data_IF_483281793409
#
_entry.id   IF_483281793409
#
_cell.length_a   1.000
_cell.length_b   1.000
_cell.length_c   1.000
_cell.angle_alpha   90.00
_cell.angle_beta   90.00
_cell.angle_gamma   90.00
#
_symmetry.space_group_name_H-M   'P 1'
#
loop_
_entity.id
_entity.type
_entity.pdbx_description
1 polymer ?
#
# COMPACT_ATOMS: atom_id res chain seq x y z
N UNK A 1 24.70 -94.72 17.91
CA UNK A 1 24.34 -93.43 18.90
C UNK A 1 23.43 -92.81 18.01
N UNK A 2 22.62 -92.72 18.62
CA UNK A 2 21.72 -91.05 18.52
C UNK A 2 22.33 -89.90 18.84
N UNK A 3 21.91 -88.81 17.98
CA UNK A 3 21.73 -87.67 18.91
C UNK A 3 22.98 -86.57 18.54
N UNK A 4 23.51 -85.53 17.68
CA UNK A 4 22.96 -84.32 17.99
C UNK A 4 22.54 -83.62 16.84
N UNK A 5 21.20 -83.40 16.24
CA UNK A 5 20.48 -82.35 15.86
C UNK A 5 20.99 -81.06 16.79
N UNK A 6 22.01 -80.57 16.16
CA UNK A 6 22.13 -78.89 16.52
C UNK A 6 21.79 -78.12 15.59
N UNK A 7 20.63 -77.01 15.99
CA UNK A 7 19.98 -76.10 15.33
C UNK A 7 20.53 -75.11 14.27
N UNK A 8 21.70 -75.61 13.43
CA UNK A 8 21.62 -74.70 12.83
C UNK A 8 21.11 -74.56 11.25
N UNK A 9 19.96 -73.36 11.71
CA UNK A 9 19.51 -73.18 10.30
C UNK A 9 19.79 -73.08 9.22
N UNK A 10 19.59 -74.04 7.97
CA UNK A 10 19.78 -74.24 6.73
C UNK A 10 20.19 -73.02 5.94
N UNK A 11 21.57 -72.67 5.45
CA UNK A 11 21.70 -71.57 5.27
C UNK A 11 21.01 -70.98 3.82
N UNK A 12 20.20 -71.77 2.99
CA UNK A 12 19.34 -71.26 2.09
C UNK A 12 18.16 -70.57 2.50
N UNK A 13 17.75 -70.96 3.69
CA UNK A 13 16.51 -70.34 4.36
C UNK A 13 17.09 -68.92 4.84
N UNK A 14 17.62 -69.11 5.63
CA UNK A 14 18.42 -67.35 6.01
C UNK A 14 18.76 -66.33 5.07
N UNK A 15 19.14 -67.38 3.93
CA UNK A 15 19.38 -66.13 2.37
C UNK A 15 17.91 -65.50 2.15
N UNK A 16 17.09 -66.77 1.80
CA UNK A 16 15.44 -66.56 1.54
C UNK A 16 14.88 -65.39 2.74
N UNK A 17 15.13 -65.16 3.91
CA UNK A 17 14.60 -64.56 4.73
C UNK A 17 15.74 -63.25 4.44
N UNK A 18 16.74 -63.06 4.59
CA UNK A 18 17.58 -61.41 4.09
C UNK A 18 16.55 -61.26 2.83
N UNK A 19 16.49 -62.22 1.84
CA UNK A 19 16.07 -61.71 0.30
C UNK A 19 14.73 -60.58 0.80
N UNK A 20 13.78 -61.29 1.40
CA UNK A 20 12.19 -60.69 1.64
C UNK A 20 12.36 -59.98 2.63
N UNK A 21 13.63 -59.38 3.49
CA UNK A 21 13.61 -58.40 3.81
C UNK A 21 14.55 -57.41 3.13
N UNK A 22 14.76 -57.55 2.59
CA UNK A 22 15.53 -56.31 1.26
C UNK A 22 14.61 -55.97 0.42
N UNK A 23 13.54 -56.98 -0.31
CA UNK A 23 12.94 -56.45 -0.83
C UNK A 23 11.73 -55.23 -0.18
N UNK A 24 11.49 -55.77 1.25
CA UNK A 24 10.74 -54.69 2.18
C UNK A 24 11.31 -53.41 2.11
N UNK A 25 12.49 -53.68 2.73
CA UNK A 25 13.60 -52.56 3.00
C UNK A 25 13.52 -51.64 2.12
N UNK A 26 13.90 -51.85 0.30
CA UNK A 26 13.74 -51.29 -0.75
C UNK A 26 12.05 -50.36 -1.01
N UNK A 27 11.45 -51.32 -0.84
CA UNK A 27 9.65 -51.11 -0.94
C UNK A 27 9.86 -49.31 0.30
N UNK A 28 10.32 -49.42 1.93
CA UNK A 28 9.83 -48.71 2.45
C UNK A 28 10.74 -47.20 1.94
N UNK A 29 12.39 -47.75 1.58
CA UNK A 29 12.97 -46.11 0.93
C UNK A 29 12.32 -45.71 0.08
N UNK A 30 11.53 -46.15 -1.47
CA UNK A 30 11.01 -45.59 -2.05
C UNK A 30 10.01 -45.00 -1.51
N UNK A 31 8.98 -45.37 -0.68
CA UNK A 31 8.12 -44.22 0.04
C UNK A 31 7.96 -43.67 0.56
N UNK A 32 9.45 -43.44 1.55
CA UNK A 32 10.08 -42.26 2.27
C UNK A 32 11.03 -41.39 1.35
N UNK A 33 11.52 -41.75 0.25
CA UNK A 33 12.02 -40.95 -1.02
C UNK A 33 10.68 -40.39 -1.38
N UNK A 34 9.66 -40.52 -2.01
CA UNK A 34 8.61 -39.82 -2.62
C UNK A 34 7.93 -38.89 -1.51
N UNK A 35 7.65 -38.98 -0.32
CA UNK A 35 7.01 -38.56 1.00
C UNK A 35 8.05 -37.10 1.01
N UNK A 36 9.75 -37.38 0.73
CA UNK A 36 10.51 -36.41 0.83
C UNK A 36 10.72 -34.88 0.29
N UNK A 37 9.90 -36.24 -1.61
CA UNK A 37 10.42 -35.04 -2.66
C UNK A 37 8.99 -34.39 -2.35
N UNK A 38 7.80 -34.66 -1.81
CA UNK A 38 6.73 -34.32 -1.23
C UNK A 38 6.73 -33.24 -0.24
N UNK A 39 7.52 -33.62 0.65
CA UNK A 39 7.85 -32.22 1.51
C UNK A 39 8.60 -31.52 1.20
N UNK A 40 9.95 -31.49 0.04
CA UNK A 40 10.54 -30.70 -0.14
C UNK A 40 9.84 -29.70 -0.99
N UNK A 41 8.51 -29.97 -2.14
CA UNK A 41 8.12 -29.13 -2.85
C UNK A 41 6.95 -28.11 -2.06
N UNK A 42 6.54 -28.69 -1.05
CA UNK A 42 5.61 -28.19 0.30
C UNK A 42 6.79 -26.51 0.85
N UNK A 43 7.79 -27.17 0.86
CA UNK A 43 8.84 -26.36 1.85
C UNK A 43 9.18 -25.21 0.76
N UNK A 44 9.54 -25.65 -0.09
CA UNK A 44 9.44 -24.49 -1.15
C UNK A 44 8.81 -23.35 -1.69
N UNK A 45 7.82 -23.15 -1.92
CA UNK A 45 6.33 -22.61 -2.24
C UNK A 45 6.13 -21.93 -0.64
N UNK A 46 6.23 -22.57 0.63
CA UNK A 46 6.19 -22.17 2.09
C UNK A 46 7.45 -21.08 2.07
N UNK A 47 8.60 -20.98 1.74
CA UNK A 47 9.66 -20.35 1.85
C UNK A 47 9.60 -19.29 1.02
N UNK A 48 8.76 -19.25 -0.59
CA UNK A 48 8.20 -18.24 -1.55
C UNK A 48 7.37 -17.37 -0.53
N UNK A 49 6.59 -17.76 0.14
CA UNK A 49 5.19 -17.10 0.40
C UNK A 49 5.96 -16.46 1.89
N UNK A 50 6.42 -16.79 2.56
CA UNK A 50 7.64 -15.85 3.71
C UNK A 50 7.96 -14.93 2.99
N UNK A 51 8.78 -15.49 2.25
CA UNK A 51 9.38 -13.63 1.56
C UNK A 51 8.33 -12.87 1.05
N UNK A 52 7.23 -13.39 0.20
CA UNK A 52 6.74 -11.92 -0.30
C UNK A 52 5.77 -11.52 0.80
N UNK A 53 5.26 -11.94 2.10
CA UNK A 53 4.95 -11.77 3.40
C UNK A 53 5.91 -10.62 3.26
N UNK A 54 6.68 -10.39 3.79
CA UNK A 54 8.23 -10.36 4.18
C UNK A 54 8.51 -9.22 3.35
N UNK A 55 8.57 -8.80 1.96
CA UNK A 55 8.00 -7.75 1.02
C UNK A 55 6.83 -6.86 1.06
N UNK A 56 5.99 -7.70 1.29
CA UNK A 56 4.38 -6.76 1.60
C UNK A 56 4.34 -5.96 2.99
N UNK A 57 4.85 -6.95 3.49
CA UNK A 57 5.20 -5.70 5.11
C UNK A 57 6.15 -4.69 5.39
N UNK A 58 6.91 -4.90 4.16
CA UNK A 58 8.00 -3.57 4.16
C UNK A 58 7.17 -2.64 3.75
N UNK A 59 6.75 -3.00 2.72
CA UNK A 59 5.77 -1.76 1.74
C UNK A 59 4.22 -1.35 2.38
N UNK A 60 4.28 -1.75 3.56
CA UNK A 60 3.37 -1.23 4.17
C UNK A 60 3.75 -0.73 5.18
N UNK A 61 4.90 -0.71 5.73
CA UNK A 61 5.53 0.57 6.44
C UNK A 61 6.05 1.69 5.85
N UNK A 62 6.91 1.44 4.79
CA UNK A 62 6.85 2.71 3.47
C UNK A 62 5.42 3.33 3.42
N UNK A 63 4.68 2.63 3.00
CA UNK A 63 3.02 3.57 2.98
C UNK A 63 2.99 4.16 4.02
N UNK A 64 2.83 3.77 5.03
CA UNK A 64 2.37 3.94 6.38
C UNK A 64 2.99 5.95 7.02
N UNK A 65 4.70 5.19 6.34
CA UNK A 65 5.58 6.56 7.12
C UNK A 65 4.80 7.95 5.41
N UNK A 66 4.94 7.54 4.20
CA UNK A 66 4.28 8.06 3.33
C UNK A 66 3.31 9.58 3.53
N UNK A 67 2.16 8.07 4.02
CA UNK A 67 0.74 8.78 4.27
C UNK A 67 0.87 9.46 5.48
N UNK A 68 1.60 9.12 6.35
CA UNK A 68 1.92 10.61 7.97
C UNK A 68 2.49 11.93 7.44
N UNK A 69 3.47 11.54 6.38
CA UNK A 69 3.87 12.96 5.98
C UNK A 69 3.23 13.53 5.13
N UNK A 70 2.33 13.65 4.20
CA UNK A 70 0.99 13.81 3.52
C UNK A 70 0.13 14.35 4.50
N UNK A 71 -0.11 14.19 5.96
CA UNK A 71 -1.20 14.01 6.65
C UNK A 71 -1.00 15.34 7.82
N UNK A 72 0.64 15.19 7.97
CA UNK A 72 1.39 16.80 8.30
C UNK A 72 1.54 17.79 7.39
N UNK A 73 1.81 18.00 6.16
CA UNK A 73 2.07 18.57 5.08
C UNK A 73 -0.06 19.44 4.42
N UNK A 74 -0.66 18.51 4.92
CA UNK A 74 -2.01 18.66 4.32
C UNK A 74 -2.82 19.62 5.88
N UNK A 75 -2.35 19.46 6.90
CA UNK A 75 -2.34 19.82 8.31
C UNK A 75 -1.45 21.37 8.48
N UNK A 76 -0.20 21.36 7.64
CA UNK A 76 0.04 22.53 7.82
C UNK A 76 -0.52 23.55 6.54
N UNK A 77 -0.62 22.79 5.79
CA UNK A 77 -1.62 23.72 4.46
C UNK A 77 -2.44 24.05 5.36
N UNK A 78 -3.75 23.39 6.05
CA UNK A 78 -5.22 23.51 6.13
C UNK A 78 -5.19 25.26 7.07
N UNK A 79 -4.01 24.90 8.01
CA UNK A 79 -3.43 25.84 9.09
C UNK A 79 -3.08 27.25 8.15
N UNK A 80 -2.17 27.45 7.57
CA UNK A 80 -2.24 28.09 6.27
C UNK A 80 -3.03 28.63 5.38
N UNK A 81 -4.34 27.91 5.19
CA UNK A 81 -5.61 28.92 4.44
C UNK A 81 -6.55 29.10 5.40
N UNK A 82 -6.27 28.83 6.84
CA UNK A 82 -7.22 29.62 7.46
C UNK A 82 -7.15 31.29 7.56
N UNK A 83 -8.36 31.56 7.25
CA UNK A 83 -8.62 33.19 7.06
C UNK A 83 -8.49 34.10 7.72
N UNK A 84 -7.79 35.06 8.14
CA UNK A 84 -7.24 35.98 9.05
C UNK A 84 -8.24 36.89 9.51
N UNK A 85 -8.38 37.63 10.81
CA UNK A 85 -9.07 37.87 11.41
C UNK A 85 -10.31 38.80 11.50
N UNK A 86 -9.53 39.55 10.00
CA UNK A 86 -9.89 40.87 9.33
C UNK A 86 -10.28 40.55 8.09
N UNK A 87 -9.91 39.43 7.59
CA UNK A 87 -10.38 38.89 6.31
C UNK A 87 -11.83 39.34 5.59
N UNK A 88 -12.29 40.14 4.62
CA UNK A 88 -13.83 40.51 4.17
C UNK A 88 -13.92 39.63 3.58
N UNK A 89 -15.23 39.44 3.98
CA UNK A 89 -16.30 38.34 3.58
C UNK A 89 -16.54 38.62 1.83
N UNK A 90 -16.10 39.25 1.33
CA UNK A 90 -15.95 38.90 -0.18
C UNK A 90 -14.23 38.49 -0.82
N UNK A 91 -13.99 38.23 0.01
CA UNK A 91 -12.63 37.29 0.14
C UNK A 91 -12.45 36.20 0.47
N UNK A 92 -13.51 35.79 1.63
CA UNK A 92 -13.58 34.29 2.19
C UNK A 92 -13.79 33.59 1.09
N UNK A 93 -13.28 32.47 0.75
CA UNK A 93 -13.30 31.05 0.09
C UNK A 93 -13.06 31.27 -1.45
N UNK A 94 -11.99 32.76 -1.70
CA UNK A 94 -10.93 32.64 -2.48
C UNK A 94 -9.85 31.56 -2.71
N UNK A 95 -9.72 30.24 -3.16
CA UNK A 95 -9.16 29.60 -3.30
C UNK A 95 -8.01 28.89 -4.29
N UNK A 96 -8.37 29.68 -5.29
CA UNK A 96 -7.58 29.37 -6.70
C UNK A 96 -7.15 31.21 -7.29
N UNK A 97 -6.14 31.00 -7.76
CA UNK A 97 -5.82 32.49 -8.95
C UNK A 97 -6.76 33.14 -9.60
N UNK A 98 -7.47 31.86 -10.42
CA UNK A 98 -8.85 31.96 -11.34
C UNK A 98 -9.99 32.61 -10.04
N UNK A 99 -10.24 32.05 -9.09
CA UNK A 99 -11.62 32.83 -8.34
C UNK A 99 -10.60 35.18 -7.83
N UNK A 100 -9.59 34.47 -7.71
CA UNK A 100 -9.14 35.91 -7.16
C UNK A 100 -8.95 36.82 -8.11
N UNK A 101 -8.67 36.41 -9.70
CA UNK A 101 -8.31 37.09 -11.03
C UNK A 101 -9.43 37.78 -11.22
N UNK A 102 -10.78 36.60 -11.14
CA UNK A 102 -12.18 37.44 -11.05
C UNK A 102 -13.23 37.78 -10.60
N UNK A 103 -12.67 38.18 -9.10
CA UNK A 103 -13.23 38.93 -8.09
C UNK A 103 -12.21 40.28 -8.36
N UNK A 104 -11.32 40.45 -8.48
CA UNK A 104 -10.14 41.83 -9.03
C UNK A 104 -10.93 42.30 -10.25
N UNK A 105 -11.49 41.13 -11.38
CA UNK A 105 -12.33 41.72 -12.16
C UNK A 105 -13.27 42.71 -12.15
N UNK A 106 -13.95 41.80 -11.62
CA UNK A 106 -15.49 42.27 -11.11
C UNK A 106 -15.11 44.18 -10.20
N UNK A 107 -14.57 43.98 -9.12
CA UNK A 107 -14.31 44.57 -8.89
C UNK A 107 -13.44 45.54 -8.92
N UNK A 108 -12.85 46.04 -10.18
CA UNK A 108 -12.27 46.81 -11.01
C UNK A 108 -13.13 47.43 -11.69
N UNK A 109 -14.18 46.80 -12.34
CA UNK A 109 -15.49 47.48 -13.10
C UNK A 109 -16.57 47.93 -12.07
N UNK A 110 -16.67 47.58 -10.87
CA UNK A 110 -17.33 48.58 -9.99
C UNK A 110 -16.87 49.63 -9.25
N UNK A 111 -15.48 49.97 -9.35
CA UNK A 111 -14.93 51.13 -9.05
C UNK A 111 -14.99 52.08 -10.37
N UNK A 112 -14.73 51.76 -11.38
CA UNK A 112 -15.02 52.53 -12.73
C UNK A 112 -16.15 52.62 -12.82
N UNK A 113 -17.21 52.01 -12.62
CA UNK A 113 -18.45 52.35 -12.69
C UNK A 113 -18.98 53.68 -11.64
N UNK A 114 -18.83 53.54 -10.31
CA UNK A 114 -18.55 54.65 -9.51
C UNK A 114 -18.03 56.09 -9.77
N UNK A 115 -16.65 55.88 -10.04
CA UNK A 115 -16.53 56.93 -10.84
C UNK A 115 -16.89 57.33 -11.58
N UNK A 116 -17.44 57.05 -12.90
CA UNK A 116 -18.01 57.32 -13.93
C UNK A 116 -19.24 58.35 -13.37
N UNK A 117 -20.29 57.32 -12.38
CA UNK A 117 -21.78 58.11 -11.76
C UNK A 117 -21.60 59.33 -11.27
N UNK A 118 -19.81 59.18 -10.45
CA UNK A 118 -19.36 60.41 -9.94
C UNK A 118 -19.39 61.85 -10.30
N UNK A 119 -18.79 61.04 -11.88
CA UNK A 119 -18.45 62.51 -12.46
C UNK A 119 -19.34 63.00 -13.25
N UNK A 120 -20.66 61.84 -13.81
CA UNK A 120 -21.76 62.33 -14.33
C UNK A 120 -22.50 63.06 -13.59
N UNK A 121 -22.65 62.83 -12.27
CA UNK A 121 -23.34 63.93 -11.11
C UNK A 121 -22.95 65.01 -10.78
N UNK A 122 -21.90 65.63 -10.64
CA UNK A 122 -21.26 66.51 -10.58
C UNK A 122 -21.46 67.43 -11.95
N UNK A 123 -20.91 66.87 -12.85
CA UNK A 123 -21.26 67.50 -14.27
C UNK A 123 -23.08 68.20 -14.65
N UNK A 124 -24.19 67.02 -14.30
CA UNK A 124 -25.47 67.45 -14.30
C UNK A 124 -25.72 68.48 -13.19
N UNK A 125 -24.81 68.64 -11.86
CA UNK A 125 -25.42 69.53 -11.11
C UNK A 125 -25.21 71.09 -11.76
N UNK A 126 -23.75 70.47 -12.40
CA UNK A 126 -22.88 72.12 -12.51
C UNK A 126 -24.14 72.78 -14.26
N UNK A 127 -24.06 71.71 -14.86
CA UNK A 127 -25.22 72.15 -15.77
C UNK A 127 -26.55 73.18 -15.30
N UNK A 128 -26.56 72.26 -13.88
CA UNK A 128 -28.56 73.29 -13.18
C UNK A 128 -28.03 74.56 -12.82
N UNK A 129 -26.56 74.67 -12.61
CA UNK A 129 -26.34 76.43 -11.61
C UNK A 129 -26.20 77.19 -13.13
N UNK A 130 -25.91 76.79 -14.35
CA UNK A 130 -25.54 77.70 -15.46
C UNK A 130 -26.43 77.73 -15.93
#
# INVERSE_FOLDING_TARGET
ALVLNNEETCPVAELKKLQAKNEKLQAEVTKVENAFSDYREKHEIQVGLVTELGQKTSEIARLTEERGKLQEELGALQVSMTPVEDEPEAARGLSTCAELAERIRVLGQDVLDGVKFGFDNVVDQLKVLN
#
